data_IF_637648251262
#
_entry.id   IF_637648251262
#
_cell.length_a   1.000
_cell.length_b   1.000
_cell.length_c   1.000
_cell.angle_alpha   90.00
_cell.angle_beta   90.00
_cell.angle_gamma   90.00
#
_symmetry.space_group_name_H-M   'P 1'
#
loop_
_entity.id
_entity.type
_entity.pdbx_description
1 polymer ?
#
# COMPACT_ATOMS: atom_id res chain seq x y z
N UNK A 1 -8.49 -15.72 9.04
CA UNK A 1 -7.26 -16.27 7.80
C UNK A 1 -8.91 -15.77 6.51
N UNK A 2 -8.41 -15.19 5.52
CA UNK A 2 -9.71 -15.38 4.18
C UNK A 2 -8.82 -15.17 3.54
N UNK A 3 -9.76 -15.97 2.42
CA UNK A 3 -9.23 -16.30 1.13
C UNK A 3 -10.34 -16.41 0.17
N UNK A 4 -9.66 -16.01 -1.22
CA UNK A 4 -10.50 -15.86 -2.23
C UNK A 4 -9.34 -15.87 -3.53
N UNK A 5 -10.18 -15.42 -4.47
CA UNK A 5 -9.79 -14.88 -6.09
C UNK A 5 -10.13 -13.97 -6.49
N UNK A 6 -9.04 -13.22 -6.50
CA UNK A 6 -8.61 -11.94 -7.43
C UNK A 6 -9.23 -11.76 -8.70
N UNK A 7 -9.50 -10.34 -9.77
CA UNK A 7 -10.25 -10.24 -10.79
C UNK A 7 -9.23 -11.07 -11.70
N UNK A 8 -8.15 -11.79 -11.75
CA UNK A 8 -7.36 -12.38 -12.97
C UNK A 8 -7.39 -13.62 -12.04
N UNK A 9 -7.85 -13.98 -11.17
CA UNK A 9 -8.17 -16.01 -10.35
C UNK A 9 -7.16 -15.81 -9.80
N UNK A 10 -6.35 -15.52 -9.27
CA UNK A 10 -5.21 -15.47 -8.39
C UNK A 10 -5.73 -16.11 -7.10
N UNK A 11 -5.06 -16.65 -6.18
CA UNK A 11 -5.29 -17.10 -5.11
C UNK A 11 -4.86 -15.92 -4.00
N UNK A 12 -5.70 -14.94 -3.48
CA UNK A 12 -5.36 -14.60 -2.19
C UNK A 12 -5.73 -15.11 -0.93
N UNK A 13 -4.75 -14.36 -0.15
CA UNK A 13 -4.85 -15.17 1.72
C UNK A 13 -4.65 -13.80 2.27
N UNK A 14 -5.80 -13.40 3.26
CA UNK A 14 -5.52 -12.26 4.16
C UNK A 14 -5.43 -12.63 5.27
N UNK A 15 -4.53 -12.48 6.20
CA UNK A 15 -4.53 -11.98 7.63
C UNK A 15 -4.66 -10.75 8.35
N UNK A 16 -5.24 -10.62 9.25
CA UNK A 16 -5.17 -9.42 9.93
C UNK A 16 -4.17 -9.64 11.80
N UNK A 17 -3.61 -10.89 11.47
CA UNK A 17 -2.16 -11.09 12.69
C UNK A 17 -1.37 -11.42 11.67
N UNK A 18 -0.01 -10.27 12.46
CA UNK A 18 1.58 -10.56 11.86
C UNK A 18 1.52 -11.89 11.38
N UNK A 19 2.42 -11.36 10.07
CA UNK A 19 2.81 -12.97 9.78
C UNK A 19 4.21 -12.73 9.92
N UNK A 20 5.01 -14.11 9.98
CA UNK A 20 6.54 -14.06 10.02
C UNK A 20 7.51 -13.88 8.85
N UNK A 21 6.60 -14.16 7.72
CA UNK A 21 7.49 -13.44 6.33
C UNK A 21 7.19 -11.92 6.29
N UNK A 22 8.68 -11.34 5.78
CA UNK A 22 8.96 -10.54 5.30
C UNK A 22 8.01 -9.62 3.61
N UNK A 23 6.94 -8.55 3.99
CA UNK A 23 6.84 -7.98 2.82
C UNK A 23 7.02 -7.28 1.70
N UNK A 24 7.35 -7.69 0.77
CA UNK A 24 8.10 -6.94 -0.67
C UNK A 24 7.56 -5.45 -0.76
N UNK A 25 6.27 -5.47 -0.32
CA UNK A 25 5.25 -4.42 -1.07
C UNK A 25 3.99 -4.11 -0.08
N UNK A 26 3.62 -2.89 -0.31
CA UNK A 26 2.64 -1.95 0.66
C UNK A 26 1.37 -1.53 0.39
N UNK A 27 0.12 -1.56 0.71
CA UNK A 27 -1.38 -0.82 0.45
C UNK A 27 -1.42 -0.17 2.30
N UNK A 28 -1.91 1.14 1.67
CA UNK A 28 -2.12 1.72 2.84
C UNK A 28 -3.54 2.14 2.13
N UNK A 29 -4.58 1.79 3.87
CA UNK A 29 -5.68 2.45 3.35
C UNK A 29 -6.15 3.53 4.34
N UNK A 30 -6.00 4.80 3.66
CA UNK A 30 -5.51 6.03 4.57
C UNK A 30 -7.35 6.67 4.70
N UNK A 31 -7.19 7.03 5.76
CA UNK A 31 -8.40 8.68 6.16
C UNK A 31 -8.13 9.28 6.47
N UNK A 32 -8.28 10.38 5.77
CA UNK A 32 -8.00 12.11 6.56
C UNK A 32 -9.07 13.05 6.56
N UNK A 33 -9.15 13.87 7.33
CA UNK A 33 -10.32 14.73 7.49
C UNK A 33 -11.92 13.47 7.45
N UNK A 34 -11.70 12.77 7.85
CA UNK A 34 -13.08 11.82 7.59
C UNK A 34 -13.95 11.16 6.27
N UNK A 35 -12.20 11.49 5.35
CA UNK A 35 -12.41 10.91 3.86
C UNK A 35 -11.34 9.96 3.40
N UNK A 36 -11.88 9.24 2.75
CA UNK A 36 -10.64 8.50 2.03
C UNK A 36 -9.65 8.77 1.05
N UNK A 37 -8.99 8.41 1.29
CA UNK A 37 -7.61 9.14 0.18
C UNK A 37 -7.31 8.30 -0.47
N UNK A 38 -7.45 8.58 -2.16
CA UNK A 38 -7.20 7.57 -3.20
C UNK A 38 -5.97 8.78 -3.88
N UNK A 39 -5.03 7.58 -4.86
CA UNK A 39 -4.17 7.94 -5.52
C UNK A 39 -5.10 7.48 -6.76
N UNK A 40 -4.42 8.42 -8.46
CA UNK A 40 -5.02 8.33 -9.38
C UNK A 40 -3.60 7.52 -10.14
N UNK A 41 -3.32 6.53 -10.12
CA UNK A 41 -2.33 5.65 -11.17
C UNK A 41 -2.94 5.87 -12.52
N UNK A 42 -1.60 6.18 -13.26
CA UNK A 42 -1.39 6.46 -15.05
C UNK A 42 -2.45 5.54 -15.71
N UNK A 43 -1.83 4.04 -15.12
CA UNK A 43 -2.80 2.94 -15.89
C UNK A 43 -3.74 2.28 -14.99
N UNK A 44 -4.14 2.06 -14.28
CA UNK A 44 -4.80 1.71 -13.31
C UNK A 44 -6.11 2.43 -12.98
N UNK A 45 -6.35 3.61 -12.67
CA UNK A 45 -7.24 4.81 -12.37
C UNK A 45 -7.06 4.73 -10.76
N UNK A 46 -8.38 4.92 -10.04
CA UNK A 46 -8.46 5.46 -8.87
C UNK A 46 -8.37 4.27 -8.15
N UNK A 47 -7.11 3.97 -6.89
CA UNK A 47 -6.44 3.20 -6.47
C UNK A 47 -6.55 3.33 -4.84
N UNK A 48 -6.10 3.03 -3.63
CA UNK A 48 -5.29 2.91 -2.71
C UNK A 48 -4.22 3.27 -2.63
N UNK A 49 -3.22 4.22 -2.11
CA UNK A 49 -2.04 4.39 -2.25
C UNK A 49 -1.47 3.29 -1.48
N UNK A 50 0.06 2.47 -2.76
CA UNK A 50 0.44 1.76 -2.30
C UNK A 50 1.79 1.60 -3.06
N UNK A 51 2.77 0.58 -3.07
CA UNK A 51 4.04 0.56 -3.88
C UNK A 51 4.99 -0.57 -3.69
N UNK A 52 5.52 -0.60 -3.74
CA UNK A 52 7.21 -1.66 -3.79
C UNK A 52 7.74 -1.28 -2.42
N UNK A 53 8.03 -2.20 -1.47
CA UNK A 53 9.05 -1.66 -0.40
C UNK A 53 10.75 -1.74 -0.77
N UNK A 54 11.08 -0.36 -1.63
CA UNK A 54 12.21 -0.13 -1.35
C UNK A 54 13.03 -0.21 -0.28
N UNK A 55 14.03 -0.31 -0.27
CA UNK A 55 15.15 -0.55 0.82
C UNK A 55 14.71 1.51 1.19
N UNK A 56 14.26 1.61 2.30
CA UNK A 56 14.15 3.59 2.70
C UNK A 56 15.33 3.69 2.80
N UNK A 57 16.24 3.71 1.19
CA UNK A 57 17.38 5.36 2.16
C UNK A 57 16.82 6.21 2.83
N UNK A 58 16.46 6.75 4.00
CA UNK A 58 16.17 7.92 4.34
C UNK A 58 16.10 8.58 3.88
N UNK A 59 14.92 9.76 3.71
CA UNK A 59 14.41 10.63 2.86
C UNK A 59 15.95 11.58 3.63
N UNK A 60 16.42 12.32 2.63
CA UNK A 60 17.54 13.30 3.34
C UNK A 60 16.49 14.05 3.74
N UNK A 61 16.29 14.59 5.09
CA UNK A 61 15.96 15.67 5.48
C UNK A 61 16.21 17.14 4.54
N UNK A 62 15.48 17.45 3.55
CA UNK A 62 15.87 18.48 2.90
C UNK A 62 15.09 19.36 3.85
N UNK A 63 15.98 20.60 4.27
CA UNK A 63 15.07 21.43 5.59
C UNK A 63 13.95 21.95 4.02
N UNK A 64 12.75 22.23 4.60
CA UNK A 64 12.07 23.07 4.31
C UNK A 64 12.43 24.54 4.39
N UNK A 65 13.24 25.59 3.06
CA UNK A 65 13.90 26.78 2.75
C UNK A 65 12.86 27.40 3.64
N UNK A 66 13.76 28.58 4.16
CA UNK A 66 13.38 30.07 4.20
C UNK A 66 11.96 30.54 3.94
#
# INVERSE_FOLDING_TARGET
MFSYRDDVGSKVSIYFTKQEKECDDCLIIPLYEEKWLFTNHKVRGIEFPGGKGREMKQPSKQPYGN
#
